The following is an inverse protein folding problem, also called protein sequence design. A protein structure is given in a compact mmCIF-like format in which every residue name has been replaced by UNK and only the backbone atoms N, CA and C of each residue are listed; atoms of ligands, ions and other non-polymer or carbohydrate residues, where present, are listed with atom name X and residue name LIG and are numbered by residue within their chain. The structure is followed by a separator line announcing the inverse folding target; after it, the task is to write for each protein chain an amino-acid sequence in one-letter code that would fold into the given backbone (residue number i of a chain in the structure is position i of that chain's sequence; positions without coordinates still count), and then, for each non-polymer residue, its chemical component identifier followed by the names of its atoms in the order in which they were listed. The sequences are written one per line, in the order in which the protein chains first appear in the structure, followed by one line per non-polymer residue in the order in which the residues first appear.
data_IF_841516264740
#
_entry.id   IF_841516264740
#
_cell.length_a   1.000
_cell.length_b   1.000
_cell.length_c   1.000
_cell.angle_alpha   90.00
_cell.angle_beta   90.00
_cell.angle_gamma   90.00
#
_symmetry.space_group_name_H-M   'P 1'
#
loop_
_entity.id
_entity.type
_entity.pdbx_description
1 polymer ?
#
# COMPACT_ATOMS: atom_id res chain seq x y z
N UNK A 1 1.48 -19.14 12.35
CA UNK A 1 1.55 -18.11 12.35
C UNK A 1 0.36 -17.03 12.32
N UNK A 2 -0.67 -17.40 11.19
CA UNK A 2 -1.95 -16.31 10.84
C UNK A 2 -2.85 -16.50 12.04
N UNK A 3 -2.65 -17.57 12.38
CA UNK A 3 -3.91 -18.34 13.45
C UNK A 3 -3.60 -17.72 14.87
N UNK A 4 -2.17 -17.17 15.20
CA UNK A 4 -2.08 -17.04 16.48
C UNK A 4 -2.28 -15.15 16.62
N UNK A 5 -1.75 -14.37 15.01
CA UNK A 5 -1.86 -13.06 14.91
C UNK A 5 -3.68 -12.69 15.27
N UNK A 6 -4.36 -13.66 14.88
CA UNK A 6 -5.82 -13.28 15.50
C UNK A 6 -5.89 -13.79 16.82
N UNK A 7 -5.40 -14.64 17.47
CA UNK A 7 -5.70 -14.72 18.56
C UNK A 7 -5.47 -13.85 19.77
N UNK A 8 -3.97 -13.15 19.41
CA UNK A 8 -3.34 -11.91 19.66
C UNK A 8 -4.35 -10.60 19.48
N UNK A 9 -4.96 -10.85 18.36
CA UNK A 9 -5.48 -9.22 18.24
C UNK A 9 -6.89 -9.45 18.90
N UNK A 10 -7.39 -10.66 19.79
CA UNK A 10 -8.60 -10.75 20.96
C UNK A 10 -8.47 -10.64 21.92
N UNK A 11 -7.14 -10.51 22.58
CA UNK A 11 -6.63 -10.13 23.90
C UNK A 11 -6.69 -8.86 24.55
N UNK A 12 -6.82 -7.82 23.18
CA UNK A 12 -6.76 -6.28 23.79
C UNK A 12 -8.13 -5.73 23.61
N UNK A 13 -7.96 -5.02 25.25
CA UNK A 13 -9.75 -4.26 25.14
C UNK A 13 -9.26 -3.06 24.32
N UNK A 14 -10.75 -2.68 24.23
CA UNK A 14 -11.90 -1.37 24.41
C UNK A 14 -11.37 -0.50 23.29
N UNK A 15 -10.99 -0.30 22.44
CA UNK A 15 -11.25 0.68 21.22
C UNK A 15 -10.57 -0.31 19.70
N UNK A 16 -10.74 -1.11 19.63
CA UNK A 16 -10.52 -1.64 18.00
C UNK A 16 -10.97 -0.82 17.03
N UNK A 17 -10.34 0.23 16.22
CA UNK A 17 -10.70 0.44 14.60
C UNK A 17 -10.94 -0.90 13.56
N UNK A 18 -12.27 -0.83 13.94
CA UNK A 18 -13.11 -2.06 12.61
C UNK A 18 -12.06 -2.10 11.40
N UNK A 19 -12.05 -0.67 11.14
CA UNK A 19 -10.85 -0.92 9.71
C UNK A 19 -9.26 -1.38 9.72
N UNK A 20 -8.88 -2.10 10.73
CA UNK A 20 -7.56 -2.74 11.08
C UNK A 20 -8.52 -4.57 10.66
N UNK A 21 -9.39 -4.64 11.49
CA UNK A 21 -9.66 -6.26 11.11
C UNK A 21 -9.66 -6.26 9.72
N UNK A 22 -11.16 -5.36 9.57
CA UNK A 22 -11.06 -5.55 8.02
C UNK A 22 -10.37 -5.81 6.76
N UNK A 23 -9.01 -4.99 7.06
CA UNK A 23 -7.94 -4.93 6.22
C UNK A 23 -7.21 -6.65 6.06
N UNK A 24 -7.22 -6.98 7.53
CA UNK A 24 -6.83 -8.16 7.59
C UNK A 24 -7.62 -9.28 6.99
N UNK A 25 -8.96 -9.31 6.67
CA UNK A 25 -9.89 -9.94 6.25
C UNK A 25 -9.48 -9.41 5.10
N UNK A 26 -9.48 -8.26 4.32
CA UNK A 26 -9.39 -8.35 3.27
C UNK A 26 -7.93 -9.42 2.30
N UNK A 27 -6.92 -8.49 3.35
CA UNK A 27 -5.79 -9.58 2.32
C UNK A 27 -5.41 -10.88 2.36
N UNK A 28 -6.69 -11.82 3.84
CA UNK A 28 -6.29 -12.74 3.66
C UNK A 28 -7.51 -13.49 2.29
N UNK A 29 -8.64 -12.70 2.54
CA UNK A 29 -9.12 -12.81 1.08
C UNK A 29 -8.92 -13.06 -0.65
N UNK A 30 -7.47 -11.90 -0.60
CA UNK A 30 -6.53 -11.71 -1.96
C UNK A 30 -6.20 -12.88 -2.28
N UNK A 31 -4.83 -13.72 -0.57
CA UNK A 31 -4.84 -14.72 -1.04
C UNK A 31 -4.71 -16.15 -1.23
N UNK A 32 -6.43 -16.31 -0.82
CA UNK A 32 -7.60 -17.22 -0.94
C UNK A 32 -7.88 -16.88 -2.90
N UNK A 33 -7.28 -15.86 -3.67
CA UNK A 33 -8.23 -15.60 -5.14
C UNK A 33 -9.30 -15.14 -4.84
N UNK A 34 -9.87 -14.97 -3.73
CA UNK A 34 -11.27 -14.28 -3.96
C UNK A 34 -11.27 -12.13 -3.51
N UNK A 35 -10.69 -11.94 -4.80
CA UNK A 35 -10.28 -10.62 -5.11
C UNK A 35 -11.87 -9.68 -5.09
N UNK A 36 -12.75 -10.60 -5.38
CA UNK A 36 -14.01 -9.70 -5.36
C UNK A 36 -14.76 -9.85 -3.97
N UNK A 37 -14.52 -10.48 -2.77
CA UNK A 37 -14.91 -10.29 -1.87
C UNK A 37 -14.28 -9.80 -0.94
N UNK A 38 -12.59 -9.88 -1.49
CA UNK A 38 -11.56 -8.83 -0.86
C UNK A 38 -11.55 -7.10 -0.74
N UNK A 39 -12.15 -6.85 -2.00
CA UNK A 39 -12.51 -5.61 -2.45
C UNK A 39 -13.69 -5.06 -1.62
N UNK A 40 -15.12 -5.98 -1.00
CA UNK A 40 -15.98 -5.52 -0.53
C UNK A 40 -15.33 -5.53 1.07
N UNK A 41 -14.19 -6.08 1.73
CA UNK A 41 -13.86 -5.72 2.80
C UNK A 41 -13.16 -4.87 2.92
N UNK A 42 -12.57 -4.23 1.80
CA UNK A 42 -11.96 -2.73 1.99
C UNK A 42 -13.01 -1.76 1.91
N UNK A 43 -13.86 -1.86 1.01
CA UNK A 43 -14.48 -0.52 1.30
C UNK A 43 -15.19 -0.98 2.51
N UNK A 44 -15.60 -1.60 3.34
CA UNK A 44 -16.40 -1.55 4.65
C UNK A 44 -15.08 -1.48 5.49
N UNK A 45 -13.98 -1.62 5.53
CA UNK A 45 -12.56 -0.96 5.95
C UNK A 45 -12.43 1.17 6.12
N UNK A 46 -12.80 1.15 5.02
CA UNK A 46 -12.57 3.02 4.28
C UNK A 46 -13.60 3.63 5.15
N UNK A 47 -15.11 2.65 4.94
CA UNK A 47 -15.97 3.57 5.65
C UNK A 47 -15.88 3.68 7.00
N UNK A 48 -15.09 2.83 7.81
CA UNK A 48 -14.73 2.90 9.04
C UNK A 48 -13.52 4.42 9.35
N UNK A 49 -13.81 4.69 10.80
CA UNK A 49 -12.60 5.70 11.29
C UNK A 49 -11.46 5.24 11.33
N UNK A 50 -10.41 5.99 10.59
CA UNK A 50 -9.20 5.00 10.28
C UNK A 50 -7.68 6.41 10.30
N UNK A 51 -6.73 6.18 10.73
CA UNK A 51 -5.28 6.90 10.30
C UNK A 51 -5.23 6.94 9.24
N UNK A 52 -4.76 8.62 8.62
CA UNK A 52 -4.75 8.53 7.37
C UNK A 52 -3.43 7.51 6.93
N UNK A 53 -3.02 7.55 7.15
CA UNK A 53 -1.48 6.21 6.93
C UNK A 53 -2.19 4.90 6.96
N UNK A 54 -3.49 3.99 7.32
CA UNK A 54 -3.80 3.13 7.37
C UNK A 54 -4.91 3.42 5.84
N UNK A 55 -5.65 4.17 5.93
CA UNK A 55 -6.42 4.48 5.04
C UNK A 55 -6.19 5.08 3.21
N UNK A 56 -4.94 5.90 3.33
CA UNK A 56 -3.84 5.59 2.23
C UNK A 56 -3.50 3.88 2.05
N UNK A 57 -3.36 2.99 2.84
CA UNK A 57 -2.55 1.66 2.41
C UNK A 57 -3.80 1.29 2.25
N UNK A 58 -5.44 1.32 2.80
CA UNK A 58 -6.59 0.88 2.17
C UNK A 58 -6.50 0.91 0.97
N UNK A 59 -6.43 2.11 0.57
CA UNK A 59 -6.86 2.88 -1.06
C UNK A 59 -6.22 1.80 -1.84
N UNK A 60 -4.74 1.69 -1.45
CA UNK A 60 -3.61 1.06 -2.06
C UNK A 60 -4.07 -0.68 -2.34
N UNK A 61 -4.10 -1.13 -1.41
CA UNK A 61 -4.96 -2.74 -1.31
C UNK A 61 -6.06 -3.02 -2.51
N UNK A 62 -7.43 -1.39 -2.02
CA UNK A 62 -8.58 -2.20 -2.62
C UNK A 62 -7.81 -1.74 -4.28
N UNK A 63 -6.79 -0.84 -4.62
CA UNK A 63 -6.28 -0.84 -5.91
C UNK A 63 -6.01 -1.74 -6.91
N UNK A 64 -5.27 -2.51 -5.99
CA UNK A 64 -4.28 -3.59 -6.05
C UNK A 64 -5.85 -5.25 -6.90
N UNK A 65 -7.06 -4.65 -5.75
CA UNK A 65 -7.59 -5.82 -6.02
C UNK A 65 -8.31 -5.55 -7.55
N UNK A 66 -8.70 -4.34 -7.89
CA UNK A 66 -9.42 -3.78 -9.01
C UNK A 66 -8.63 -3.79 -9.93
N UNK A 67 -7.33 -4.19 -10.14
CA UNK A 67 -6.55 -4.06 -11.37
C UNK A 67 -6.38 -5.67 -11.28
N UNK A 68 -6.46 -6.28 -10.34
CA UNK A 68 -6.36 -8.32 -10.46
C UNK A 68 -7.67 -8.44 -10.74
N UNK A 69 -8.64 -7.68 -10.54
CA UNK A 69 -10.12 -7.70 -11.44
C UNK A 69 -10.52 -7.44 -12.89
N UNK A 70 -9.29 -6.75 -13.08
CA UNK A 70 -9.31 -6.55 -14.99
C UNK A 70 -9.86 -5.45 -15.17
N UNK A 71 -10.10 -4.38 -13.91
CA UNK A 71 -10.63 -2.74 -13.89
C UNK A 71 -8.98 -1.89 -13.71
N UNK A 72 -8.51 -1.37 -14.72
CA UNK A 72 -7.31 -0.94 -14.60
C UNK A 72 -7.24 0.97 -14.21
N UNK A 73 -8.34 1.62 -14.68
CA UNK A 73 -9.12 2.53 -14.50
C UNK A 73 -9.47 2.78 -13.37
N UNK A 74 -10.50 1.98 -12.58
CA UNK A 74 -10.58 1.78 -11.02
C UNK A 74 -9.69 1.66 -10.28
N UNK A 75 -8.22 1.15 -10.94
CA UNK A 75 -7.55 0.80 -9.76
C UNK A 75 -6.51 2.54 -9.72
N UNK A 76 -6.36 3.32 -11.09
CA UNK A 76 -5.72 4.24 -11.02
C UNK A 76 -6.29 5.60 -9.82
N UNK A 77 -8.02 5.39 -10.25
CA UNK A 77 -8.53 6.35 -9.29
C UNK A 77 -8.45 6.01 -7.86
N UNK A 78 -8.12 4.87 -7.66
CA UNK A 78 -7.99 4.35 -6.12
C UNK A 78 -6.02 4.85 -5.75
N UNK A 79 -5.94 4.72 -6.36
CA UNK A 79 -4.31 4.72 -6.29
C UNK A 79 -4.04 6.77 -6.31
N UNK A 80 -4.89 7.28 -7.02
CA UNK A 80 -5.01 9.08 -6.88
C UNK A 80 -5.40 8.52 -5.48
N UNK A 81 -6.58 8.92 -5.18
CA UNK A 81 -6.84 8.34 -3.58
C UNK A 81 -5.97 8.23 -2.69
N UNK A 82 -5.27 7.75 -2.58
CA UNK A 82 -4.43 7.33 -1.37
C UNK A 82 -3.22 8.54 -1.84
N UNK A 83 -2.74 9.00 -3.10
CA UNK A 83 -1.83 9.77 -2.96
C UNK A 83 -2.25 11.18 -2.28
N UNK A 84 -3.58 11.49 -1.92
CA UNK A 84 -4.76 12.62 -1.42
C UNK A 84 -4.15 12.55 -0.10
N UNK A 85 -4.16 10.98 0.51
CA UNK A 85 -4.41 11.07 1.53
C UNK A 85 -3.14 11.07 2.54
N UNK A 86 -2.12 10.71 1.95
CA UNK A 86 -0.68 10.26 2.06
C UNK A 86 0.15 10.48 0.45
N UNK A 87 0.42 11.72 0.27
CA UNK A 87 1.38 12.03 -0.79
C UNK A 87 2.71 10.86 -0.45
N UNK A 88 3.18 10.67 0.61
CA UNK A 88 4.64 9.71 0.47
C UNK A 88 4.64 8.76 0.23
N UNK A 89 3.11 8.00 0.17
CA UNK A 89 2.69 6.40 0.02
C UNK A 89 3.78 5.91 -0.99
N UNK A 90 4.70 5.49 -0.38
CA UNK A 90 5.50 4.79 -2.16
C UNK A 90 4.72 3.52 -1.97
N UNK A 91 3.93 3.12 -1.66
CA UNK A 91 3.22 1.78 -2.29
C UNK A 91 2.20 1.92 -3.36
N UNK A 92 1.60 3.22 -2.76
CA UNK A 92 0.75 3.52 -4.36
C UNK A 92 1.43 4.01 -5.67
N UNK A 93 2.84 4.77 -5.33
CA UNK A 93 4.10 5.04 -5.56
C UNK A 93 3.75 3.87 -7.00
N UNK A 94 4.69 3.13 -6.37
CA UNK A 94 5.14 1.57 -7.32
C UNK A 94 3.84 0.94 -7.61
N UNK A 95 2.80 1.02 -7.18
CA UNK A 95 1.90 0.07 -8.10
C UNK A 95 0.98 0.67 -9.03
N UNK A 96 0.85 2.55 -9.07
CA UNK A 96 0.51 3.18 -10.34
C UNK A 96 1.94 2.67 -11.19
N UNK A 97 2.95 3.05 -10.78
CA UNK A 97 4.07 2.67 -11.89
C UNK A 97 3.61 1.30 -12.54
N UNK A 98 3.62 0.20 -11.67
CA UNK A 98 3.27 -1.35 -12.42
C UNK A 98 2.23 -1.58 -13.34
N UNK A 99 1.28 -0.52 -13.30
CA UNK A 99 -0.12 -0.19 -13.65
C UNK A 99 -0.04 0.52 -15.05
N UNK A 100 0.62 1.42 -14.93
CA UNK A 100 0.97 2.05 -16.24
C UNK A 100 2.19 1.49 -17.41
N UNK A 101 2.76 0.36 -16.46
CA UNK A 101 3.69 -0.52 -17.28
C UNK A 101 2.68 -1.14 -18.00
N UNK A 102 1.73 -1.96 -17.55
CA UNK A 102 0.91 -2.82 -17.74
C UNK A 102 -0.02 -1.97 -19.01
N UNK A 103 -0.36 -0.90 -19.13
CA UNK A 103 -0.98 -0.24 -19.88
C UNK A 103 -0.91 0.33 -21.05
N UNK A 104 1.25 0.14 -21.31
CA UNK A 104 1.85 0.19 -22.34
C UNK A 104 2.13 2.47 -22.10
N UNK A 105 2.21 2.44 -20.97
CA UNK A 105 2.08 4.39 -20.98
C UNK A 105 3.52 4.30 -19.90
N UNK A 106 4.56 4.31 -20.93
CA UNK A 106 5.93 4.72 -20.88
C UNK A 106 5.90 5.91 -19.92
N UNK A 107 5.09 7.50 -20.94
CA UNK A 107 5.45 8.62 -19.50
C UNK A 107 5.01 8.77 -18.47
N UNK A 108 3.78 7.83 -18.19
CA UNK A 108 3.56 8.61 -16.86
C UNK A 108 3.87 7.22 -15.83
N UNK A 109 4.57 5.53 -16.23
CA UNK A 109 5.84 4.96 -15.85
C UNK A 109 6.40 5.46 -15.05
N UNK A 110 7.45 6.59 -16.52
CA UNK A 110 8.58 7.30 -16.06
C UNK A 110 8.44 8.18 -15.12
N UNK A 111 7.28 9.04 -14.90
CA UNK A 111 6.79 10.15 -14.08
C UNK A 111 6.85 9.06 -12.65
N UNK A 112 5.71 8.38 -12.22
CA UNK A 112 5.69 7.57 -11.43
C UNK A 112 6.29 6.88 -10.88
N UNK A 113 7.69 6.69 -11.29
CA UNK A 113 8.95 6.05 -10.83
C UNK A 113 10.00 7.35 -10.45
N UNK A 114 10.26 8.31 -11.25
CA UNK A 114 10.83 9.43 -10.09
C UNK A 114 10.31 9.78 -9.60
N UNK A 115 8.88 10.00 -9.46
CA UNK A 115 8.34 10.08 -7.84
C UNK A 115 9.11 9.29 -6.28
N UNK A 116 8.68 7.75 -6.74
CA UNK A 116 8.82 7.45 -6.25
C UNK A 116 10.13 6.94 -5.69
N UNK A 117 11.43 7.52 -6.57
CA UNK A 117 12.55 7.87 -6.38
C UNK A 117 12.86 8.56 -5.31
N UNK A 118 12.46 9.82 -5.56
CA UNK A 118 12.15 10.70 -4.84
C UNK A 118 11.95 10.99 -3.65
N UNK A 119 10.70 10.17 -3.19
CA UNK A 119 9.98 9.71 -1.82
C UNK A 119 10.90 8.75 -1.47
N UNK A 120 11.89 8.05 -1.82
CA UNK A 120 13.14 7.09 -1.40
C UNK A 120 14.24 7.73 -0.57
N UNK A 121 14.42 8.76 -1.72
CA UNK A 121 15.77 9.51 -1.50
C UNK A 121 15.76 10.42 -0.38
N UNK A 122 14.38 11.18 0.07
CA UNK A 122 13.85 11.57 1.18
C UNK A 122 13.86 10.47 2.08
N UNK A 123 14.54 10.82 3.53
CA UNK A 123 14.51 10.27 4.85
C UNK A 123 12.94 10.42 4.91
N UNK A 124 12.48 8.98 5.78
CA UNK A 124 11.05 9.34 6.14
C UNK A 124 10.90 11.02 7.11
N UNK A 125 10.46 11.71 7.13
CA UNK A 125 10.18 12.43 8.43
C UNK A 125 9.21 11.80 8.54
N UNK A 126 9.56 11.54 10.13
CA UNK A 126 8.94 10.26 10.93
C UNK A 126 9.47 9.71 12.00
N UNK A 127 10.76 10.09 12.06
CA UNK A 127 11.98 9.63 13.27
C UNK A 127 12.42 11.08 13.70
N UNK A 128 11.28 11.61 14.48
CA UNK A 128 11.36 12.58 15.16
C UNK A 128 11.68 11.63 16.93
N UNK A 129 13.09 10.97 17.36
CA UNK A 129 13.32 10.93 18.22
C UNK A 129 12.82 11.87 19.50
N UNK A 130 11.75 11.66 20.19
CA UNK A 130 12.28 11.95 20.99
C UNK A 130 12.40 10.98 22.68
N UNK A 131 13.29 10.43 23.19
CA UNK A 131 12.99 9.45 24.01
C UNK A 131 12.01 9.76 25.56
N UNK A 132 11.29 9.22 25.56
CA UNK A 132 10.85 8.31 26.86
C UNK A 132 9.75 7.69 26.25
N UNK A 133 9.80 6.59 27.24
CA UNK A 133 8.79 5.43 27.41
C UNK A 133 8.59 4.19 26.16
N UNK A 134 8.52 3.23 26.23
CA UNK A 134 8.41 2.01 24.99
C UNK A 134 6.60 1.73 25.18
N UNK A 135 5.83 2.45 25.02
CA UNK A 135 4.46 2.16 24.18
C UNK A 135 4.87 2.02 22.91
N UNK A 136 4.09 0.38 23.05
CA UNK A 136 3.62 -0.18 21.66
C UNK A 136 3.10 1.40 21.09
N UNK A 137 3.67 1.63 20.18
CA UNK A 137 3.01 2.10 18.81
C UNK A 137 1.98 1.69 18.09
N UNK A 138 1.04 2.57 18.19
CA UNK A 138 -0.48 1.60 17.22
C UNK A 138 0.37 1.34 15.69
N UNK A 139 1.13 2.14 15.26
CA UNK A 139 2.13 2.28 13.97
C UNK A 139 2.60 0.55 13.82
N UNK A 140 3.44 -0.27 15.33
CA UNK A 140 3.94 -1.88 15.21
C UNK A 140 2.93 -2.99 14.86
N UNK A 141 1.33 -2.35 15.04
CA UNK A 141 0.06 -3.53 14.45
C UNK A 141 0.21 -3.40 13.09
N UNK A 142 0.16 -2.67 12.59
CA UNK A 142 0.19 -2.35 10.64
C UNK A 142 1.16 -3.27 10.15
N UNK A 143 2.31 -3.62 10.94
CA UNK A 143 3.29 -4.31 10.50
C UNK A 143 3.07 -5.82 10.27
N UNK A 144 2.00 -6.48 10.29
CA UNK A 144 2.14 -7.96 9.79
C UNK A 144 2.76 -8.24 8.35
N UNK A 145 3.64 -9.41 8.01
CA UNK A 145 4.13 -9.97 7.75
C UNK A 145 3.69 -9.97 5.72
N UNK A 146 2.13 -10.02 5.88
CA UNK A 146 1.33 -10.16 4.82
C UNK A 146 0.98 -8.74 4.16
N UNK A 147 0.81 -7.62 4.71
CA UNK A 147 1.19 -6.24 4.50
C UNK A 147 2.15 -6.24 3.56
N UNK A 148 3.37 -6.10 4.31
CA UNK A 148 4.39 -6.54 3.48
C UNK A 148 4.83 -6.83 2.42
N UNK A 149 4.14 -8.24 1.62
CA UNK A 149 4.54 -8.72 0.75
C UNK A 149 3.49 -7.95 -0.22
N UNK A 150 2.32 -6.89 -0.39
CA UNK A 150 1.20 -6.29 -1.39
C UNK A 150 1.81 -5.06 -1.14
N UNK A 151 2.21 -4.57 -0.53
CA UNK A 151 2.76 -2.57 -0.70
C UNK A 151 4.51 -3.10 -0.16
N UNK A 152 4.52 -4.30 -0.61
CA UNK A 152 6.27 -4.13 -0.93
C UNK A 152 6.70 -3.40 -1.29
N UNK A 153 8.11 -2.27 -1.56
CA UNK A 153 8.34 -1.45 -2.27
C UNK A 153 9.72 -1.80 -2.72
N UNK A 154 9.79 -1.47 -4.25
CA UNK A 154 11.56 -1.92 -4.36
C UNK A 154 12.41 -1.01 -4.08
N UNK A 155 13.96 -1.74 -3.40
CA UNK A 155 14.57 -1.32 -3.04
C UNK A 155 15.26 0.25 -4.17
N UNK A 156 15.94 1.22 -3.54
CA UNK A 156 16.01 2.36 -4.63
C UNK A 156 16.79 1.81 -5.49
N UNK A 157 18.03 1.13 -5.88
CA UNK A 157 18.50 0.80 -7.08
C UNK A 157 17.60 -0.39 -7.56
N UNK A 158 16.64 -0.85 -7.39
CA UNK A 158 15.37 -1.49 -8.39
C UNK A 158 14.95 -0.28 -8.97
N UNK A 159 14.55 0.56 -8.17
CA UNK A 159 13.96 1.78 -8.57
C UNK A 159 14.83 2.30 -10.06
N UNK A 160 15.91 2.77 -9.72
CA UNK A 160 16.80 3.63 -10.78
C UNK A 160 17.21 2.24 -11.57
N UNK A 161 17.28 1.26 -11.96
CA UNK A 161 17.50 0.37 -12.83
C UNK A 161 16.06 0.10 -13.71
N UNK A 162 14.89 -0.12 -13.39
CA UNK A 162 13.35 0.42 -13.76
C UNK A 162 13.69 1.45 -14.81
N UNK A 163 14.07 2.90 -14.47
CA UNK A 163 14.03 4.02 -14.96
C UNK A 163 14.97 3.51 -16.11
N UNK A 164 16.33 4.10 -15.70
CA UNK A 164 17.08 3.52 -16.53
C UNK A 164 16.95 3.05 -17.25
N UNK A 165 16.49 1.33 -17.59
CA UNK A 165 15.59 0.64 -19.01
C UNK A 165 14.75 1.03 -19.72
N UNK A 166 13.98 2.15 -18.59
CA UNK A 166 13.00 3.08 -19.61
C UNK A 166 12.98 3.66 -20.78
N UNK A 167 14.01 4.52 -19.83
CA UNK A 167 15.01 6.03 -21.03
C UNK A 167 15.69 5.27 -22.19
N UNK A 168 16.74 4.03 -21.86
CA UNK A 168 17.07 3.20 -23.30
C UNK A 168 15.87 3.04 -24.34
N UNK A 169 14.97 2.94 -24.00
CA UNK A 169 13.63 2.48 -24.98
C UNK A 169 13.01 3.55 -25.37
N UNK A 170 12.94 4.73 -24.78
CA UNK A 170 12.39 6.09 -25.47
C UNK A 170 13.80 6.66 -26.27
N UNK A 171 15.11 6.72 -26.35
CA UNK A 171 16.03 7.39 -26.77
C UNK A 171 16.22 6.38 -28.29
N UNK A 172 15.59 5.27 -28.58
CA UNK A 172 15.06 4.24 -30.07
C UNK A 172 13.91 4.71 -30.89
#
# INVERSE_FOLDING_TARGET
MVHDMLRLCNQWPLTRPFSIVLSFSGIRKMEEGKDSEALLAFYEAVSQPAPRSLLAQLHTLTGICLAKLGRPQSAMQCYRKALQVDFSCRSALYQSALLYRQLGNAQAETEALRLLHKAASLPSCGESSSPQTPLLSSDSLLCCQALSRFLANPSPPGIQHALAQRCLHSER
#
